data_IF_774897241007
#
_entry.id   IF_774897241007
#
_cell.length_a   1.000
_cell.length_b   1.000
_cell.length_c   1.000
_cell.angle_alpha   90.00
_cell.angle_beta   90.00
_cell.angle_gamma   90.00
#
_symmetry.space_group_name_H-M   'P 1'
#
loop_
_entity.id
_entity.type
_entity.pdbx_description
1 polymer ?
#
# COMPACT_ATOMS: atom_id res chain seq x y z
N UNK A 1 -21.26 -18.70 -19.03
CA UNK A 1 -22.03 -18.20 -17.77
C UNK A 1 -21.22 -16.98 -16.97
N UNK A 2 -21.38 -15.92 -17.70
CA UNK A 2 -20.28 -14.83 -16.86
C UNK A 2 -21.22 -14.33 -15.61
N UNK A 3 -20.88 -14.51 -14.84
CA UNK A 3 -21.22 -14.73 -13.20
C UNK A 3 -20.35 -12.64 -12.76
N UNK A 4 -21.05 -11.71 -13.04
CA UNK A 4 -21.18 -10.45 -12.84
C UNK A 4 -21.08 -10.95 -10.72
N UNK A 5 -20.11 -10.07 -10.73
CA UNK A 5 -19.49 -10.42 -9.10
C UNK A 5 -19.95 -8.52 -8.83
N UNK A 6 -21.48 -8.64 -8.52
CA UNK A 6 -21.75 -7.10 -7.74
C UNK A 6 -21.47 -7.47 -6.36
N UNK A 7 -19.93 -7.04 -5.76
CA UNK A 7 -20.21 -6.55 -4.37
C UNK A 7 -20.93 -5.40 -3.74
N UNK A 8 -21.69 -6.05 -3.30
CA UNK A 8 -23.39 -5.03 -2.82
C UNK A 8 -22.11 -4.44 -1.42
N UNK A 9 -21.57 -3.70 -1.50
CA UNK A 9 -21.11 -2.75 -0.16
C UNK A 9 -22.57 -1.44 -0.37
N UNK A 10 -22.79 -1.40 0.85
CA UNK A 10 -24.27 -0.54 0.85
C UNK A 10 -24.12 0.85 0.30
N UNK A 11 -24.87 1.10 -0.77
CA UNK A 11 -24.51 2.03 -1.84
C UNK A 11 -25.23 3.60 -1.36
N UNK A 12 -26.14 2.91 0.34
CA UNK A 12 -26.69 4.21 0.73
C UNK A 12 -26.00 5.46 1.37
N UNK A 13 -25.02 5.59 1.31
CA UNK A 13 -24.14 6.76 1.32
C UNK A 13 -23.66 7.57 0.22
N UNK A 14 -23.56 7.29 -0.73
CA UNK A 14 -23.45 8.33 -2.54
C UNK A 14 -24.58 9.48 -2.27
N UNK A 15 -24.61 9.96 -1.29
CA UNK A 15 -25.03 11.48 -1.91
C UNK A 15 -23.73 12.25 -2.69
N UNK A 16 -23.86 12.61 -3.99
CA UNK A 16 -22.49 13.33 -5.18
C UNK A 16 -22.17 14.02 -4.22
N UNK A 17 -20.79 14.31 -3.76
CA UNK A 17 -19.55 14.88 -3.30
C UNK A 17 -19.70 16.07 -3.85
N UNK A 18 -19.59 17.62 -3.42
CA UNK A 18 -19.67 18.58 -4.24
C UNK A 18 -17.97 18.82 -4.85
N UNK A 19 -17.06 18.20 -4.71
CA UNK A 19 -15.90 17.49 -5.21
C UNK A 19 -16.05 16.83 -6.30
N UNK A 20 -15.28 17.81 -7.42
CA UNK A 20 -15.42 17.09 -8.53
C UNK A 20 -14.45 16.08 -8.65
N UNK A 21 -14.76 14.72 -10.05
CA UNK A 21 -13.59 13.84 -10.09
C UNK A 21 -12.66 14.70 -10.51
N UNK A 22 -11.71 13.47 -10.69
CA UNK A 22 -10.10 13.57 -11.05
C UNK A 22 -10.68 14.98 -12.66
N UNK A 23 -9.43 16.14 -12.47
CA UNK A 23 -9.43 16.62 -13.73
C UNK A 23 -9.13 15.52 -15.16
N UNK A 24 -10.39 15.40 -15.99
CA UNK A 24 -9.96 14.84 -17.10
C UNK A 24 -8.64 14.60 -17.89
N UNK A 25 -7.47 15.20 -17.79
CA UNK A 25 -6.45 14.85 -17.83
C UNK A 25 -5.93 13.51 -16.79
N UNK A 26 -6.04 13.82 -15.40
CA UNK A 26 -5.52 13.11 -14.37
C UNK A 26 -6.35 11.76 -14.72
N UNK A 27 -7.81 11.73 -14.74
CA UNK A 27 -8.59 10.76 -14.68
C UNK A 27 -8.43 10.12 -15.96
N UNK A 28 -7.91 10.39 -17.39
CA UNK A 28 -7.70 10.10 -18.88
C UNK A 28 -6.46 8.63 -18.41
N UNK A 29 -5.46 9.71 -17.73
CA UNK A 29 -3.79 8.86 -17.44
C UNK A 29 -4.25 7.81 -16.51
N UNK A 30 -4.85 7.74 -15.39
CA UNK A 30 -5.51 6.77 -14.00
C UNK A 30 -6.26 5.54 -14.91
N UNK A 31 -7.00 5.91 -16.26
CA UNK A 31 -8.02 5.15 -16.61
C UNK A 31 -7.05 4.02 -17.70
N UNK A 32 -6.00 4.83 -18.38
CA UNK A 32 -5.09 4.49 -19.53
C UNK A 32 -3.77 3.60 -18.75
N UNK A 33 -3.47 3.71 -17.42
CA UNK A 33 -2.77 3.07 -16.43
C UNK A 33 -3.42 1.72 -16.37
N UNK A 34 -4.68 2.13 -15.57
CA UNK A 34 -5.46 0.84 -15.03
C UNK A 34 -6.21 -0.15 -16.46
N UNK A 35 -6.29 0.35 -17.49
CA UNK A 35 -6.61 -0.49 -18.56
C UNK A 35 -5.25 -1.27 -19.24
N UNK A 36 -3.96 -0.53 -19.16
CA UNK A 36 -2.75 -1.20 -19.39
C UNK A 36 -2.40 -2.52 -18.00
N UNK A 37 -2.43 -2.13 -17.18
CA UNK A 37 -1.37 -3.12 -16.36
C UNK A 37 -2.63 -3.81 -15.14
N UNK A 38 -2.86 -4.71 -15.00
CA UNK A 38 -3.41 -5.66 -13.70
C UNK A 38 -3.13 -5.00 -12.37
N UNK A 39 -1.57 -4.64 -12.03
CA UNK A 39 -1.25 -4.59 -10.79
C UNK A 39 -1.93 -3.06 -10.64
N UNK A 40 -1.90 -1.99 -11.87
CA UNK A 40 -2.26 -0.69 -11.26
C UNK A 40 -4.07 -1.04 -11.38
N UNK A 41 -4.80 -2.06 -11.94
CA UNK A 41 -6.40 -2.30 -12.12
C UNK A 41 -6.35 -2.37 -10.27
N UNK A 42 -5.77 -3.33 -9.59
CA UNK A 42 -5.63 -3.88 -8.45
C UNK A 42 -5.14 -2.50 -7.21
N UNK A 43 -4.49 -1.67 -7.63
CA UNK A 43 -3.57 -0.52 -6.60
C UNK A 43 -4.78 -0.13 -6.31
N UNK A 44 -5.59 0.56 -7.72
CA UNK A 44 -6.56 1.53 -7.63
C UNK A 44 -8.47 0.91 -7.21
N UNK A 45 -8.09 -0.20 -7.26
CA UNK A 45 -9.47 -1.27 -6.96
C UNK A 45 -10.24 -0.54 -5.95
N UNK A 46 -11.54 -0.43 -6.02
CA UNK A 46 -12.17 0.41 -5.05
C UNK A 46 -11.82 1.68 -4.55
N UNK A 47 -11.21 2.57 -4.98
CA UNK A 47 -10.60 3.70 -4.58
C UNK A 47 -11.20 4.73 -5.34
N UNK A 48 -12.47 5.70 -4.76
CA UNK A 48 -13.03 6.95 -5.07
C UNK A 48 -11.76 8.16 -4.91
N UNK A 49 -11.34 8.90 -6.30
CA UNK A 49 -10.50 9.65 -6.19
C UNK A 49 -11.58 11.15 -6.48
N UNK A 50 -11.69 12.15 -5.21
CA UNK A 50 -12.01 13.27 -5.65
C UNK A 50 -10.78 14.31 -5.20
N UNK A 51 -11.16 15.45 -6.56
CA UNK A 51 -10.28 16.12 -6.46
C UNK A 51 -10.68 17.99 -5.77
N UNK A 52 -10.09 18.71 -5.20
CA UNK A 52 -10.56 20.04 -5.36
C UNK A 52 -9.48 20.83 -5.26
N UNK A 53 -9.21 22.55 -5.71
CA UNK A 53 -8.69 23.22 -5.94
C UNK A 53 -8.67 24.40 -4.82
N UNK A 54 -9.57 24.02 -3.82
CA UNK A 54 -10.01 25.03 -2.96
C UNK A 54 -10.28 24.45 -1.45
N UNK A 55 -9.36 24.86 -0.07
CA UNK A 55 -10.14 24.13 1.13
C UNK A 55 -11.00 25.01 1.62
N UNK A 56 -12.37 24.67 1.45
CA UNK A 56 -13.35 25.59 2.10
C UNK A 56 -14.00 24.92 3.08
N UNK A 57 -15.03 25.82 4.50
CA UNK A 57 -15.88 24.51 5.57
C UNK A 57 -16.88 23.94 4.92
N UNK A 58 -17.00 23.93 3.39
CA UNK A 58 -17.84 22.42 2.73
C UNK A 58 -16.54 21.60 2.98
N UNK A 59 -15.66 21.16 2.14
CA UNK A 59 -14.56 20.63 1.87
C UNK A 59 -14.28 19.91 3.85
N UNK A 60 -14.22 20.95 4.57
CA UNK A 60 -14.07 20.35 5.56
C UNK A 60 -15.26 20.11 6.68
N UNK A 61 -16.06 20.03 6.17
CA UNK A 61 -17.63 19.23 6.38
C UNK A 61 -17.57 18.03 6.08
N UNK A 62 -17.36 18.00 4.48
CA UNK A 62 -17.65 16.53 4.49
C UNK A 62 -15.98 15.41 4.21
N UNK A 63 -15.55 15.83 4.36
CA UNK A 63 -14.03 15.13 4.79
C UNK A 63 -14.24 14.60 6.34
N UNK A 64 -14.63 15.68 7.10
CA UNK A 64 -14.60 15.36 8.53
C UNK A 64 -15.41 14.14 8.95
N UNK A 65 -16.54 13.82 8.32
CA UNK A 65 -17.47 12.49 8.29
C UNK A 65 -16.77 11.29 7.90
N UNK A 66 -15.97 11.45 6.83
CA UNK A 66 -14.88 10.73 6.53
C UNK A 66 -14.21 10.15 7.19
N UNK A 67 -13.42 11.07 7.53
CA UNK A 67 -12.07 11.28 8.64
C UNK A 67 -11.93 10.49 9.70
N UNK A 68 -13.59 10.92 10.32
CA UNK A 68 -13.50 10.11 11.79
C UNK A 68 -13.57 8.74 11.77
N UNK A 69 -13.67 8.12 10.55
CA UNK A 69 -13.45 6.22 10.68
C UNK A 69 -11.99 5.80 10.19
N UNK A 70 -11.43 7.18 9.70
CA UNK A 70 -10.08 6.15 9.15
C UNK A 70 -9.14 5.65 10.21
N UNK A 71 -8.64 4.40 10.30
CA UNK A 71 -7.50 4.31 11.22
C UNK A 71 -6.25 4.86 10.98
N UNK A 72 -5.94 5.41 9.86
CA UNK A 72 -4.69 6.20 9.70
C UNK A 72 -5.14 7.05 8.17
N UNK A 73 -4.08 8.20 8.34
CA UNK A 73 -4.03 8.72 6.69
C UNK A 73 -2.46 8.55 6.16
N UNK A 74 -2.66 8.52 4.91
CA UNK A 74 -1.51 8.48 4.25
C UNK A 74 -1.18 10.33 3.42
N UNK A 75 -0.40 10.83 3.52
CA UNK A 75 -0.09 12.13 2.94
C UNK A 75 0.77 11.91 2.07
N UNK A 76 0.78 12.60 0.92
CA UNK A 76 1.80 12.83 -0.19
C UNK A 76 1.67 14.04 -0.82
N UNK A 77 3.02 14.74 -1.17
CA UNK A 77 3.23 16.07 -1.64
C UNK A 77 4.23 15.88 -2.84
N UNK A 78 3.31 16.82 -3.96
CA UNK A 78 3.98 16.50 -5.35
C UNK A 78 4.19 18.00 -5.79
N UNK A 79 5.43 18.47 -6.42
CA UNK A 79 5.56 20.05 -6.98
C UNK A 79 5.05 19.49 -8.39
N UNK A 80 4.22 20.35 -8.89
CA UNK A 80 3.92 19.88 -10.46
C UNK A 80 4.01 21.22 -10.95
N UNK A 81 4.45 21.29 -12.04
CA UNK A 81 5.40 22.39 -13.05
C UNK A 81 4.03 22.38 -14.44
N UNK A 82 3.12 23.50 -14.61
CA UNK A 82 2.35 23.33 -15.55
C UNK A 82 3.55 22.91 -17.12
N UNK A 83 4.14 23.80 -16.83
CA UNK A 83 4.84 23.97 -18.28
C UNK A 83 5.58 22.68 -19.32
N UNK A 84 5.83 21.63 -17.76
CA UNK A 84 5.89 20.02 -18.37
C UNK A 84 5.04 19.59 -19.25
N UNK A 85 4.02 19.54 -19.06
CA UNK A 85 3.06 18.93 -20.04
C UNK A 85 2.71 20.21 -21.10
N UNK A 86 2.82 21.10 -21.48
CA UNK A 86 3.25 21.98 -22.86
C UNK A 86 3.96 22.06 -24.05
N UNK A 87 3.88 20.35 -23.92
CA UNK A 87 4.89 20.48 -25.52
C UNK A 87 4.20 20.58 -26.71
N UNK A 88 3.60 21.62 -26.89
CA UNK A 88 3.38 22.12 -28.09
C UNK A 88 3.18 23.50 -27.97
N UNK A 89 4.68 24.24 -28.86
CA UNK A 89 4.68 25.70 -29.82
C UNK A 89 3.95 26.60 -29.04
N UNK A 90 4.77 27.42 -28.58
CA UNK A 90 4.26 29.75 -28.37
C UNK A 90 3.09 29.60 -27.30
N UNK A 91 3.90 29.54 -26.25
CA UNK A 91 3.56 30.75 -25.65
C UNK A 91 5.03 31.51 -24.49
N UNK A 92 5.90 32.18 -25.69
CA UNK A 92 6.85 32.98 -24.65
C UNK A 92 6.04 34.23 -23.66
N UNK A 93 5.60 33.61 -22.53
CA UNK A 93 5.34 34.86 -21.46
C UNK A 93 6.07 33.90 -20.22
N UNK A 94 7.07 34.88 -19.89
CA UNK A 94 7.93 34.74 -18.59
C UNK A 94 7.49 34.73 -17.33
N UNK A 95 5.50 34.54 -17.15
CA UNK A 95 5.21 34.72 -15.97
C UNK A 95 4.53 33.73 -15.46
N UNK A 96 4.66 32.23 -16.37
CA UNK A 96 4.45 31.33 -15.74
C UNK A 96 4.88 30.24 -14.90
N UNK A 97 6.04 30.37 -14.54
CA UNK A 97 6.66 29.22 -13.40
C UNK A 97 6.10 29.52 -12.12
N UNK A 98 5.29 29.28 -12.01
CA UNK A 98 4.38 29.16 -10.90
C UNK A 98 4.18 27.61 -10.24
N UNK A 99 5.37 26.81 -9.58
CA UNK A 99 4.97 25.83 -8.61
C UNK A 99 3.63 25.56 -8.35
N UNK A 100 3.21 24.50 -8.50
CA UNK A 100 2.07 24.17 -7.94
C UNK A 100 2.02 22.96 -7.04
N UNK A 101 1.87 22.87 -5.54
CA UNK A 101 2.13 21.53 -4.58
C UNK A 101 0.97 21.31 -5.04
N UNK A 102 0.66 19.99 -5.10
CA UNK A 102 -0.40 18.60 -4.72
C UNK A 102 -0.21 17.71 -3.72
N UNK A 103 -1.50 17.66 -2.96
CA UNK A 103 -0.97 16.82 -1.98
C UNK A 103 -2.18 15.73 -2.06
N UNK A 104 -1.67 14.23 -1.71
CA UNK A 104 -2.84 13.40 -1.75
C UNK A 104 -3.05 12.91 -0.73
N UNK A 105 -3.72 12.22 0.16
CA UNK A 105 -4.41 12.28 1.01
C UNK A 105 -5.31 11.22 1.05
N UNK A 106 -4.47 9.64 1.24
CA UNK A 106 -5.51 8.75 0.72
C UNK A 106 -5.43 7.55 2.35
N UNK A 107 -7.17 7.05 2.37
CA UNK A 107 -7.58 5.92 3.07
C UNK A 107 -8.70 5.32 2.91
N UNK A 108 -9.03 4.30 3.16
CA UNK A 108 -9.39 2.88 2.71
C UNK A 108 -10.16 3.02 1.24
N UNK A 109 -11.30 3.59 0.95
CA UNK A 109 -11.79 3.34 -0.16
C UNK A 109 -11.61 5.27 -0.83
N UNK A 110 -11.04 6.15 -0.16
CA UNK A 110 -11.08 7.45 -0.89
C UNK A 110 -9.75 7.83 -0.95
N UNK A 111 -9.32 9.01 -2.20
CA UNK A 111 -7.82 9.36 -1.76
C UNK A 111 -8.42 10.77 -2.23
N UNK A 112 -7.95 12.16 -1.81
CA UNK A 112 -8.09 13.25 -2.26
C UNK A 112 -6.99 13.89 -2.81
N UNK A 113 -7.04 14.49 -3.95
CA UNK A 113 -6.09 14.89 -5.05
C UNK A 113 -5.99 16.41 -4.69
N UNK A 114 -5.43 17.24 -3.80
CA UNK A 114 -5.65 18.71 -3.62
C UNK A 114 -4.69 19.42 -3.95
N UNK A 115 -4.86 20.66 -4.79
CA UNK A 115 -4.11 21.05 -5.56
C UNK A 115 -3.98 23.06 -4.51
N UNK A 116 -2.93 22.83 -4.03
CA UNK A 116 -2.64 24.24 -3.36
C UNK A 116 -1.77 24.92 -4.63
N UNK A 117 -2.40 26.02 -5.20
CA UNK A 117 -2.44 26.75 -5.23
C UNK A 117 -1.58 28.41 -5.20
N UNK A 118 -1.87 28.47 -3.52
CA UNK A 118 -1.04 29.50 -2.69
C UNK A 118 -0.70 29.24 -1.41
N UNK A 119 -0.37 29.67 -0.53
CA UNK A 119 0.19 29.67 0.49
C UNK A 119 -0.97 29.43 1.34
N UNK A 120 -1.78 29.83 1.43
CA UNK A 120 -3.18 29.67 1.93
C UNK A 120 -3.74 28.96 2.10
N UNK A 121 -4.02 27.98 0.98
CA UNK A 121 -4.50 26.74 0.97
C UNK A 121 -3.81 25.34 1.65
N UNK A 122 -2.41 25.90 1.26
CA UNK A 122 -1.27 24.40 2.05
C UNK A 122 -1.47 24.79 3.79
N UNK A 123 -1.47 26.20 3.83
CA UNK A 123 -1.81 26.47 5.59
C UNK A 123 -3.06 25.94 6.06
N UNK A 124 -3.91 25.96 5.52
CA UNK A 124 -5.23 25.63 5.71
C UNK A 124 -5.61 24.20 5.46
N UNK A 125 -4.94 23.17 5.22
CA UNK A 125 -4.87 22.65 4.72
C UNK A 125 -3.59 21.54 6.00
N UNK A 126 -2.81 22.28 6.52
CA UNK A 126 -2.04 21.61 7.42
C UNK A 126 -2.79 21.78 8.62
N UNK A 127 -3.29 22.76 8.73
CA UNK A 127 -4.62 23.14 9.77
C UNK A 127 -5.43 22.48 9.72
N UNK A 128 -6.12 21.89 9.31
CA UNK A 128 -6.96 20.42 9.13
C UNK A 128 -6.14 19.59 9.69
N UNK A 129 -5.27 18.91 8.69
CA UNK A 129 -4.94 17.76 9.27
C UNK A 129 -4.28 17.86 11.21
N UNK A 130 -3.76 18.81 10.95
CA UNK A 130 -3.16 18.91 12.74
C UNK A 130 -4.63 18.58 13.60
N UNK A 131 -5.74 19.19 12.98
CA UNK A 131 -6.80 19.23 14.29
C UNK A 131 -7.23 18.10 13.89
N UNK A 132 -7.35 17.19 13.10
CA UNK A 132 -7.46 15.85 12.76
C UNK A 132 -6.60 14.82 13.67
N UNK A 133 -5.42 15.15 13.48
CA UNK A 133 -4.59 14.09 14.43
C UNK A 133 -4.97 14.81 15.67
N UNK A 134 -5.09 15.58 16.17
CA UNK A 134 -4.98 15.80 17.47
C UNK A 134 -6.59 15.24 18.36
N UNK A 135 -7.65 15.61 17.38
CA UNK A 135 -9.04 15.40 18.00
C UNK A 135 -9.24 13.65 18.01
N UNK A 136 -8.76 12.72 16.21
CA UNK A 136 -9.57 11.23 16.24
C UNK A 136 -7.77 10.55 17.11
N UNK A 137 -7.12 11.45 17.54
CA UNK A 137 -5.40 10.36 17.59
C UNK A 137 -5.36 9.35 16.61
N UNK A 138 -5.38 10.08 15.19
CA UNK A 138 -5.16 9.74 13.73
C UNK A 138 -3.94 9.69 13.71
N UNK A 139 -2.90 8.77 13.16
CA UNK A 139 -1.91 8.28 12.82
C UNK A 139 -1.83 8.91 11.51
N UNK A 140 -1.01 10.15 10.71
CA UNK A 140 -0.59 10.55 9.34
C UNK A 140 0.94 10.17 9.25
N UNK A 141 0.74 9.51 7.73
CA UNK A 141 1.79 8.63 7.59
C UNK A 141 2.67 9.61 6.33
N UNK A 142 3.03 10.15 6.21
CA UNK A 142 4.27 10.99 4.81
C UNK A 142 4.87 10.23 4.12
N UNK A 143 4.18 9.80 2.90
CA UNK A 143 4.71 9.19 1.68
C UNK A 143 5.58 10.30 0.85
N UNK A 144 6.26 9.81 0.41
CA UNK A 144 7.68 9.58 -0.68
C UNK A 144 7.97 9.13 -1.52
N UNK A 145 8.09 9.29 -2.93
CA UNK A 145 8.96 8.39 -3.72
C UNK A 145 10.90 9.27 -3.85
N UNK A 146 10.62 10.59 -3.27
CA UNK A 146 12.73 11.19 -3.58
C UNK A 146 12.34 11.54 -1.71
N UNK A 147 13.44 10.96 -1.13
CA UNK A 147 13.68 11.52 0.25
C UNK A 147 14.23 13.29 0.19
N UNK A 148 13.99 13.82 -1.17
CA UNK A 148 14.61 14.96 -0.87
C UNK A 148 13.56 16.19 -1.12
N UNK A 149 12.51 15.48 -0.84
CA UNK A 149 11.21 16.31 -1.24
C UNK A 149 10.84 15.97 0.75
N UNK A 150 11.41 16.89 1.46
CA UNK A 150 11.01 17.53 2.77
C UNK A 150 9.80 18.08 3.29
N UNK A 151 8.57 17.49 3.28
CA UNK A 151 7.43 18.06 3.88
C UNK A 151 7.63 18.13 5.07
N UNK A 152 8.30 18.91 6.43
CA UNK A 152 8.08 19.37 7.62
C UNK A 152 7.16 20.12 8.25
N UNK A 153 5.91 19.70 8.26
CA UNK A 153 4.79 20.97 9.04
C UNK A 153 5.38 20.88 10.43
N UNK A 154 5.12 22.08 11.15
CA UNK A 154 5.78 22.39 12.28
C UNK A 154 4.68 21.87 13.09
N UNK A 155 3.50 21.87 12.51
CA UNK A 155 1.96 21.04 13.51
C UNK A 155 1.79 19.71 13.50
N UNK A 156 2.32 18.97 12.01
CA UNK A 156 1.96 17.35 12.24
C UNK A 156 2.58 16.59 12.76
N UNK A 157 2.36 16.05 13.98
CA UNK A 157 3.49 14.97 14.14
C UNK A 157 3.25 13.79 12.69
N UNK A 158 4.48 13.59 11.98
CA UNK A 158 3.97 12.90 11.32
C UNK A 158 4.76 11.24 11.86
N UNK A 159 3.70 10.14 11.66
CA UNK A 159 4.21 9.22 11.94
C UNK A 159 5.19 8.72 11.27
N UNK A 160 6.59 8.38 11.77
CA UNK A 160 7.23 7.42 10.77
C UNK A 160 7.72 5.50 11.08
N UNK A 161 7.68 5.05 10.31
CA UNK A 161 7.99 3.87 10.50
C UNK A 161 8.76 4.23 9.63
N UNK A 162 10.26 3.49 10.17
CA UNK A 162 11.70 3.74 9.47
C UNK A 162 11.85 2.88 8.02
N UNK A 163 11.04 1.63 7.66
CA UNK A 163 10.88 1.22 6.67
C UNK A 163 9.90 1.45 5.58
N UNK A 164 8.91 2.42 5.77
CA UNK A 164 7.37 2.33 4.72
C UNK A 164 8.44 3.14 3.73
N UNK A 165 9.14 4.37 3.45
CA UNK A 165 9.51 5.31 2.50
C UNK A 165 10.42 3.85 1.55
N UNK A 166 10.94 3.46 2.32
CA UNK A 166 11.81 1.72 0.93
C UNK A 166 10.83 1.13 1.00
N UNK A 167 9.85 0.43 1.54
CA UNK A 167 8.67 -0.42 0.89
C UNK A 167 7.69 0.38 -0.26
N UNK A 168 7.93 1.56 -0.30
CA UNK A 168 7.45 2.49 -1.23
C UNK A 168 8.36 2.95 -2.01
N UNK A 169 9.35 3.38 -2.02
CA UNK A 169 10.34 3.68 -2.96
C UNK A 169 10.49 2.25 -3.81
N UNK A 170 10.34 0.78 -3.44
CA UNK A 170 10.78 -0.01 -3.90
C UNK A 170 9.60 -0.92 -4.93
N UNK A 171 8.33 -0.42 -4.48
CA UNK A 171 7.25 -0.39 -5.24
C UNK A 171 7.56 0.52 -6.24
N UNK A 172 8.04 2.04 -6.63
CA UNK A 172 8.28 2.86 -7.44
C UNK A 172 9.69 2.27 -8.61
N UNK A 173 10.38 2.12 -8.13
CA UNK A 173 11.54 1.46 -8.51
C UNK A 173 11.21 0.29 -9.32
N UNK A 174 10.76 -0.39 -9.24
CA UNK A 174 9.77 -1.73 -10.13
C UNK A 174 8.83 -1.15 -11.70
N UNK A 175 8.40 -0.12 -10.93
CA UNK A 175 7.46 0.10 -12.10
C UNK A 175 7.62 1.37 -12.89
N UNK A 176 8.58 2.56 -12.40
CA UNK A 176 9.45 3.45 -12.44
C UNK A 176 9.09 3.68 -14.21
N UNK A 177 9.64 2.91 -14.78
CA UNK A 177 9.36 2.71 -16.35
C UNK A 177 8.13 3.40 -16.73
N UNK A 178 6.87 2.39 -16.17
CA UNK A 178 5.67 2.42 -17.03
C UNK A 178 5.03 3.69 -16.09
N UNK A 179 5.33 4.24 -14.71
CA UNK A 179 4.90 4.85 -14.07
C UNK A 179 5.66 6.56 -14.96
N UNK A 180 7.06 6.70 -15.34
CA UNK A 180 7.27 8.12 -15.78
C UNK A 180 6.61 8.32 -16.95
N UNK A 181 5.68 7.72 -17.78
CA UNK A 181 4.79 7.70 -18.91
C UNK A 181 3.50 8.39 -18.06
N UNK A 182 3.27 8.14 -16.68
CA UNK A 182 1.71 9.07 -16.31
C UNK A 182 2.38 10.10 -15.00
N UNK A 183 2.78 11.10 -15.60
CA UNK A 183 3.22 11.88 -14.69
C UNK A 183 2.03 12.61 -13.71
N UNK A 184 0.99 12.47 -14.06
CA UNK A 184 -0.20 13.23 -13.62
C UNK A 184 -1.09 11.81 -12.04
N UNK A 185 -0.87 10.79 -12.77
CA UNK A 185 -1.03 9.49 -11.93
C UNK A 185 0.01 9.62 -10.62
N UNK A 186 1.46 9.45 -10.86
CA UNK A 186 2.44 9.87 -10.24
C UNK A 186 2.41 10.56 -8.92
N UNK A 187 1.15 11.45 -9.52
CA UNK A 187 0.90 12.23 -7.84
C UNK A 187 0.31 12.27 -6.50
N UNK A 188 -0.29 10.73 -6.91
CA UNK A 188 -0.67 10.36 -5.71
C UNK A 188 -0.34 8.83 -5.77
N UNK A 189 -0.05 8.46 -6.52
CA UNK A 189 0.64 6.80 -6.31
C UNK A 189 1.12 6.55 -4.76
N UNK A 190 2.06 7.52 -4.54
CA UNK A 190 2.82 7.13 -2.91
C UNK A 190 1.75 6.88 -2.17
N UNK A 191 1.09 7.83 -1.96
CA UNK A 191 -0.17 7.57 -0.81
C UNK A 191 -1.43 6.49 -1.03
N UNK A 192 -1.28 6.01 -2.24
CA UNK A 192 -2.26 4.99 -2.69
C UNK A 192 -1.34 3.77 -2.19
N UNK A 193 -0.43 3.83 -3.23
CA UNK A 193 0.63 1.97 -2.04
C UNK A 193 1.20 2.12 -0.80
N UNK A 194 1.14 3.16 -0.38
CA UNK A 194 1.60 3.73 1.11
C UNK A 194 0.17 2.91 1.89
N UNK A 195 -1.14 3.40 1.52
CA UNK A 195 -2.11 2.94 1.77
C UNK A 195 -1.93 1.07 2.22
N UNK A 196 -2.14 0.71 1.28
CA UNK A 196 -2.37 -0.52 0.47
C UNK A 196 -1.42 -1.34 1.40
N UNK A 197 0.12 -0.93 1.53
CA UNK A 197 0.98 -1.53 2.67
C UNK A 197 0.77 -1.43 4.02
N UNK A 198 0.29 -0.04 4.51
CA UNK A 198 0.28 0.37 5.81
C UNK A 198 -0.80 -0.69 6.58
N UNK A 199 -1.99 -0.95 5.91
CA UNK A 199 -3.50 -1.67 6.12
C UNK A 199 -3.36 -2.60 7.15
N UNK A 200 -1.88 -2.92 6.70
CA UNK A 200 -1.55 -4.72 7.80
C UNK A 200 -0.72 -4.63 8.93
N UNK A 201 -0.32 -3.15 9.24
CA UNK A 201 0.33 -2.58 10.27
C UNK A 201 -0.39 -2.34 11.31
N UNK A 202 -2.30 -2.64 11.17
CA UNK A 202 -3.08 -2.04 12.18
C UNK A 202 -3.91 -3.26 12.00
N UNK A 203 -4.65 -2.84 13.01
CA UNK A 203 -5.51 -3.72 13.84
C UNK A 203 -6.61 -3.99 12.81
N UNK A 204 -7.21 -5.33 12.71
CA UNK A 204 -8.24 -5.88 11.43
C UNK A 204 -9.60 -4.92 11.99
N UNK A 205 -9.86 -4.73 13.47
CA UNK A 205 -11.36 -4.05 13.53
C UNK A 205 -11.24 -2.68 13.27
N UNK A 206 -10.03 -1.67 13.04
CA UNK A 206 -10.36 -0.74 12.74
C UNK A 206 -10.54 -0.09 11.14
N UNK A 207 -10.74 -1.09 10.52
CA UNK A 207 -11.07 -0.71 8.79
C UNK A 207 -12.60 -1.04 8.81
N UNK A 208 -13.25 0.06 7.84
CA UNK A 208 -14.51 -0.14 7.53
C UNK A 208 -14.83 -2.03 6.57
N UNK A 209 -13.81 -2.28 5.45
CA UNK A 209 -13.92 -3.04 4.82
C UNK A 209 -11.95 -4.28 5.19
N UNK A 210 -12.73 -5.17 6.12
CA UNK A 210 -11.29 -5.71 6.76
C UNK A 210 -11.29 -7.33 5.86
N UNK A 211 -12.05 -7.58 4.52
CA UNK A 211 -12.25 -8.64 3.90
C UNK A 211 -10.96 -8.81 3.17
N UNK A 212 -9.73 -7.86 2.94
CA UNK A 212 -8.78 -8.15 2.38
C UNK A 212 -7.71 -8.78 3.44
N UNK A 213 -8.13 -9.04 4.47
CA UNK A 213 -7.40 -9.43 5.31
C UNK A 213 -7.53 -11.16 5.18
N UNK A 214 -8.59 -11.58 4.80
CA UNK A 214 -8.91 -12.68 4.45
C UNK A 214 -8.44 -13.07 2.98
N UNK A 215 -8.25 -12.51 2.42
CA UNK A 215 -7.60 -12.85 0.62
C UNK A 215 -7.28 -14.15 0.91
N UNK A 216 -6.27 -14.46 1.57
CA UNK A 216 -5.36 -16.09 1.26
C UNK A 216 -6.58 -16.63 2.50
N UNK A 217 -7.32 -16.50 2.84
CA UNK A 217 -7.51 -17.55 4.21
C UNK A 217 -8.17 -18.89 3.80
N UNK A 218 -8.81 -18.80 2.04
CA UNK A 218 -9.29 -20.40 2.15
C UNK A 218 -8.33 -21.18 1.65
N UNK A 219 -6.83 -20.54 1.39
CA UNK A 219 -5.21 -21.37 1.01
C UNK A 219 -4.94 -21.69 2.20
N UNK A 220 -5.12 -21.46 3.42
CA UNK A 220 -4.34 -22.26 5.03
C UNK A 220 -4.03 -23.75 4.70
N UNK A 221 -3.15 -24.15 4.95
CA UNK A 221 -2.61 -25.06 5.28
C UNK A 221 -3.76 -25.92 6.93
N UNK A 222 -4.71 -26.37 6.57
CA UNK A 222 -5.12 -26.72 8.09
C UNK A 222 -4.80 -28.27 8.25
N UNK A 223 -4.11 -28.27 9.45
CA UNK A 223 -3.92 -30.03 9.34
C UNK A 223 -4.54 -30.81 10.26
N UNK A 224 -4.53 -32.19 9.37
CA UNK A 224 -5.76 -32.92 9.70
C UNK A 224 -6.96 -33.27 8.36
N UNK A 225 -6.99 -32.04 7.71
CA UNK A 225 -8.08 -32.04 6.46
C UNK A 225 -7.58 -32.53 5.45
N UNK A 226 -7.65 -33.86 5.25
CA UNK A 226 -7.17 -35.30 4.78
C UNK A 226 -8.33 -35.64 3.82
N UNK A 227 -9.43 -35.15 4.23
CA UNK A 227 -10.80 -35.10 3.19
C UNK A 227 -11.14 -34.18 2.23
N UNK A 228 -10.30 -33.25 1.96
CA UNK A 228 -10.23 -31.76 1.41
C UNK A 228 -9.59 -31.67 0.21
N UNK A 229 -9.00 -32.87 -0.24
CA UNK A 229 -8.03 -32.96 -1.34
C UNK A 229 -8.94 -32.59 -2.85
N UNK A 230 -9.83 -32.73 -2.72
CA UNK A 230 -9.80 -31.93 -3.95
C UNK A 230 -10.84 -30.66 -4.14
N UNK A 231 -10.80 -29.63 -2.74
CA UNK A 231 -11.22 -28.28 -2.94
C UNK A 231 -10.25 -27.44 -2.11
N UNK A 232 -9.32 -28.09 -1.17
CA UNK A 232 -8.23 -26.87 -0.92
C UNK A 232 -7.23 -26.89 -2.22
N UNK A 233 -7.17 -26.44 -3.20
CA UNK A 233 -6.48 -25.75 -3.95
C UNK A 233 -5.32 -24.77 -3.51
N UNK A 234 -4.39 -25.89 -3.21
CA UNK A 234 -3.04 -25.06 -3.02
C UNK A 234 -3.06 -24.23 -3.87
N UNK A 235 -2.71 -22.66 -3.00
CA UNK A 235 -2.82 -21.78 -4.41
C UNK A 235 -1.10 -21.44 -5.26
N UNK A 236 -1.16 -21.98 -6.23
CA UNK A 236 0.07 -21.91 -6.91
C UNK A 236 0.31 -20.86 -7.23
N UNK A 237 1.32 -20.26 -6.53
CA UNK A 237 2.50 -18.71 -6.81
C UNK A 237 3.17 -18.75 -7.51
N UNK A 238 2.91 -17.86 -8.35
CA UNK A 238 3.88 -17.30 -9.71
C UNK A 238 4.78 -16.32 -8.80
N UNK A 239 6.33 -16.84 -9.07
CA UNK A 239 7.28 -15.97 -8.46
C UNK A 239 7.27 -14.39 -9.27
N UNK A 240 6.29 -14.33 -10.27
CA UNK A 240 6.73 -12.81 -11.35
C UNK A 240 5.04 -11.99 -10.30
N UNK A 241 4.13 -12.57 -9.39
CA UNK A 241 3.25 -12.13 -8.94
C UNK A 241 3.77 -11.34 -7.51
N UNK A 242 5.30 -11.34 -7.14
CA UNK A 242 5.52 -10.84 -5.95
C UNK A 242 6.93 -9.65 -6.46
N UNK A 243 6.60 -8.55 -5.23
CA UNK A 243 7.29 -7.25 -5.52
C UNK A 243 8.20 -7.72 -4.03
N UNK A 244 9.78 -7.67 -3.77
CA UNK A 244 10.42 -7.59 -3.01
C UNK A 244 10.30 -6.46 -2.73
N UNK A 245 10.24 -5.94 -1.28
CA UNK A 245 9.97 -4.40 -0.62
C UNK A 245 11.46 -4.65 0.10
N UNK A 246 11.31 -5.76 1.01
CA UNK A 246 12.65 -5.33 1.81
C UNK A 246 13.47 -6.64 2.94
N UNK A 247 14.41 -6.36 3.14
CA UNK A 247 14.46 -7.09 4.34
C UNK A 247 14.21 -7.49 5.62
N UNK A 248 14.07 -8.45 6.13
CA UNK A 248 13.51 -8.76 7.38
C UNK A 248 14.33 -9.27 8.67
N UNK A 249 15.31 -10.25 8.47
CA UNK A 249 15.60 -11.17 8.69
C UNK A 249 16.89 -12.12 8.15
N UNK A 250 17.76 -12.71 8.84
CA UNK A 250 18.37 -13.68 8.58
C UNK A 250 18.51 -14.47 10.20
N UNK A 251 18.46 -16.03 9.36
CA UNK A 251 18.07 -17.47 10.20
C UNK A 251 19.87 -17.62 9.77
N UNK A 252 20.31 -18.70 10.48
CA UNK A 252 21.22 -19.96 10.32
C UNK A 252 21.39 -20.13 9.11
N UNK A 253 19.78 -20.79 8.64
CA UNK A 253 20.22 -21.27 7.14
C UNK A 253 19.03 -20.68 5.76
N UNK A 254 18.61 -19.66 6.05
CA UNK A 254 17.75 -18.49 5.27
C UNK A 254 17.82 -17.11 5.46
N UNK A 255 17.46 -16.38 4.84
CA UNK A 255 17.02 -14.93 4.61
C UNK A 255 15.48 -14.84 4.56
N UNK A 256 15.20 -13.89 5.09
CA UNK A 256 13.42 -13.46 5.31
C UNK A 256 13.76 -12.09 4.56
N UNK A 257 12.46 -12.03 3.65
CA UNK A 257 11.91 -10.91 3.29
C UNK A 257 10.66 -10.33 3.26
N UNK A 258 10.28 -9.31 3.12
CA UNK A 258 9.08 -8.95 2.84
C UNK A 258 8.41 -8.72 1.25
N UNK A 259 7.80 -9.09 0.73
CA UNK A 259 7.25 -9.28 -0.53
C UNK A 259 5.76 -8.76 -0.61
N UNK A 260 5.19 -8.14 -1.87
CA UNK A 260 3.66 -7.95 -2.19
C UNK A 260 3.42 -8.87 -3.03
N UNK A 261 2.48 -9.05 -2.78
CA UNK A 261 1.66 -10.11 -4.18
C UNK A 261 0.91 -8.96 -4.46
N UNK A 262 1.32 -8.66 -5.82
CA UNK A 262 0.60 -7.38 -6.27
C UNK A 262 -0.36 -7.50 -7.38
N UNK A 263 -1.38 -8.82 -7.37
CA UNK A 263 -2.38 -9.20 -7.15
C UNK A 263 -3.46 -8.92 -6.27
N UNK A 264 -3.33 -9.07 -4.83
CA UNK A 264 -4.07 -8.73 -3.94
C UNK A 264 -4.04 -7.82 -2.85
N UNK A 265 -2.61 -7.18 -3.21
CA UNK A 265 -2.09 -5.94 -2.11
C UNK A 265 -1.56 -6.68 -1.00
N UNK A 266 -1.47 -8.00 -0.69
CA UNK A 266 -0.75 -8.62 0.65
C UNK A 266 0.44 -8.87 0.87
N UNK A 267 0.71 -8.70 1.96
CA UNK A 267 2.25 -8.53 2.30
C UNK A 267 2.75 -10.20 2.97
N UNK A 268 3.66 -10.89 2.08
CA UNK A 268 4.12 -12.09 2.70
C UNK A 268 5.24 -11.62 3.23
N UNK A 269 6.09 -12.39 4.08
CA UNK A 269 6.91 -12.74 4.96
C UNK A 269 7.77 -14.35 3.97
N UNK A 270 8.48 -13.78 2.96
CA UNK A 270 9.44 -15.10 1.98
C UNK A 270 10.42 -15.59 3.04
N UNK A 271 10.62 -17.08 2.73
CA UNK A 271 11.79 -17.43 3.54
C UNK A 271 13.03 -18.26 2.66
N UNK A 272 13.96 -17.33 2.48
CA UNK A 272 14.42 -17.70 1.13
C UNK A 272 16.20 -18.50 1.83
N UNK A 273 16.39 -20.08 1.66
CA UNK A 273 16.95 -20.59 1.70
C UNK A 273 18.47 -20.22 1.50
N UNK A 274 19.61 -20.60 1.86
CA UNK A 274 20.62 -20.77 1.45
C UNK A 274 21.16 -21.59 0.66
N UNK A 275 21.65 -21.33 -0.41
CA UNK A 275 21.95 -22.38 -1.26
C UNK A 275 23.35 -23.31 -0.91
N UNK A 276 24.30 -22.90 0.07
CA UNK A 276 26.18 -22.87 0.08
C UNK A 276 25.85 -23.90 1.26
N UNK A 277 24.83 -24.56 2.04
CA UNK A 277 24.25 -24.95 3.18
C UNK A 277 24.50 -26.86 3.17
N UNK A 278 24.99 -27.85 3.77
CA UNK A 278 25.13 -29.21 3.41
C UNK A 278 23.67 -29.85 3.96
N UNK A 279 23.59 -30.30 3.65
CA UNK A 279 21.85 -30.99 4.39
C UNK A 279 20.77 -30.39 3.74
N UNK A 280 20.88 -29.13 3.07
CA UNK A 280 19.36 -28.13 2.91
C UNK A 280 18.44 -28.50 2.79
N UNK A 281 18.01 -29.57 1.86
CA UNK A 281 16.74 -30.32 1.18
C UNK A 281 16.21 -30.98 2.84
N UNK A 282 17.19 -31.56 3.10
CA UNK A 282 17.06 -32.05 4.31
C UNK A 282 16.15 -31.55 5.43
N UNK A 283 16.85 -30.00 5.60
CA UNK A 283 16.32 -28.83 6.93
C UNK A 283 15.00 -28.45 6.02
N UNK A 284 14.95 -28.19 4.93
CA UNK A 284 13.38 -27.41 4.31
C UNK A 284 12.95 -28.70 4.03
N UNK A 285 12.78 -30.08 3.82
CA UNK A 285 11.83 -30.97 3.76
C UNK A 285 10.87 -30.62 5.11
N UNK A 286 12.13 -31.23 6.53
CA UNK A 286 11.73 -31.18 8.12
C UNK A 286 10.98 -30.06 8.32
N UNK A 287 11.55 -28.84 7.50
CA UNK A 287 10.76 -27.67 8.18
C UNK A 287 8.97 -27.59 7.14
N UNK A 288 9.05 -27.95 6.40
CA UNK A 288 7.96 -28.35 5.65
C UNK A 288 7.14 -28.82 5.93
N UNK A 289 7.30 -30.19 6.85
CA UNK A 289 6.69 -31.31 7.18
C UNK A 289 6.02 -30.40 8.56
N UNK A 290 6.75 -29.63 9.44
CA UNK A 290 6.75 -29.11 10.59
C UNK A 290 4.94 -28.42 9.85
N UNK A 291 5.18 -27.09 8.93
CA UNK A 291 4.09 -26.31 9.22
C UNK A 291 2.84 -27.11 8.39
N UNK A 292 2.97 -28.04 7.72
CA UNK A 292 2.06 -29.16 7.09
C UNK A 292 1.28 -29.64 8.14
N UNK A 293 2.14 -30.47 9.30
CA UNK A 293 1.71 -30.96 10.64
C UNK A 293 1.29 -30.40 11.85
N UNK A 294 1.23 -28.88 11.71
CA UNK A 294 1.20 -28.29 13.07
C UNK A 294 0.82 -27.29 12.89
N UNK A 295 -0.77 -26.71 13.69
CA UNK A 295 -1.31 -25.51 13.61
C UNK A 295 -1.73 -25.23 15.06
N UNK A 296 -1.23 -24.16 15.45
CA UNK A 296 -1.08 -23.39 17.15
C UNK A 296 -1.24 -21.94 16.48
N UNK A 297 -1.72 -21.01 17.98
CA UNK A 297 -1.78 -19.74 17.61
C UNK A 297 -0.26 -19.01 17.94
N UNK A 298 0.16 -19.50 19.00
CA UNK A 298 1.65 -19.12 18.58
C UNK A 298 2.85 -19.80 17.83
N UNK A 299 2.35 -19.96 16.77
CA UNK A 299 3.57 -20.71 15.83
C UNK A 299 2.70 -19.74 14.77
N UNK A 300 3.83 -18.96 13.99
CA UNK A 300 3.53 -18.38 12.67
C UNK A 300 2.36 -19.26 11.86
N UNK A 301 1.18 -18.39 11.94
CA UNK A 301 -0.09 -19.40 12.00
C UNK A 301 -0.43 -19.90 10.48
N UNK A 302 0.50 -19.19 9.67
CA UNK A 302 0.25 -19.74 8.21
C UNK A 302 1.12 -19.94 7.35
N UNK A 303 1.38 -21.16 6.83
CA UNK A 303 2.09 -21.39 6.21
C UNK A 303 1.12 -21.40 4.43
N UNK A 304 1.67 -20.74 3.44
CA UNK A 304 0.78 -21.00 2.28
C UNK A 304 1.65 -21.83 1.17
N UNK A 305 2.17 -22.28 1.73
CA UNK A 305 3.50 -23.33 0.35
C UNK A 305 4.45 -22.45 -0.07
N UNK A 306 5.21 -23.42 -1.22
CA UNK A 306 6.12 -22.98 -1.48
C UNK A 306 6.19 -22.05 -2.94
N UNK A 307 7.29 -21.56 -3.46
CA UNK A 307 7.83 -20.64 -4.63
C UNK A 307 9.51 -21.10 -5.23
N UNK A 308 9.29 -20.92 -6.41
CA UNK A 308 10.51 -21.26 -6.69
C UNK A 308 10.69 -20.08 -7.29
N UNK A 309 11.72 -19.12 -7.37
CA UNK A 309 12.05 -18.21 -8.08
C UNK A 309 13.04 -18.51 -9.38
N UNK A 310 12.91 -18.15 -10.56
CA UNK A 310 13.57 -18.62 -11.60
C UNK A 310 15.71 -18.60 -10.93
N UNK A 311 15.95 -17.45 -10.27
CA UNK A 311 17.55 -17.24 -10.27
C UNK A 311 17.56 -18.21 -8.87
N UNK A 312 16.80 -18.73 -8.18
CA UNK A 312 16.90 -19.64 -6.91
C UNK A 312 17.40 -20.69 -7.34
N UNK A 313 18.70 -21.71 -6.47
CA UNK A 313 18.27 -22.86 -7.15
C UNK A 313 17.20 -24.00 -6.12
N UNK A 314 16.57 -23.42 -4.61
CA UNK A 314 15.92 -23.90 -3.44
C UNK A 314 14.73 -22.96 -4.01
N UNK A 315 13.55 -23.67 -3.65
CA UNK A 315 12.46 -23.51 -3.16
C UNK A 315 12.47 -22.76 -1.60
N UNK A 316 11.47 -21.12 -1.67
CA UNK A 316 11.16 -20.57 -1.03
C UNK A 316 10.13 -20.89 -0.06
N UNK A 317 9.50 -20.49 1.23
CA UNK A 317 8.50 -20.86 2.03
C UNK A 317 7.59 -19.48 1.70
N UNK A 318 6.45 -19.06 1.87
CA UNK A 318 5.22 -18.19 2.06
C UNK A 318 4.94 -17.99 3.16
N UNK A 319 5.14 -17.51 4.02
CA UNK A 319 4.55 -16.92 5.54
C UNK A 319 3.37 -15.82 5.68
N UNK A 320 2.96 -16.19 6.82
CA UNK A 320 2.01 -15.24 7.18
C UNK A 320 3.45 -14.12 7.54
N UNK A 321 3.25 -12.56 6.97
CA UNK A 321 3.98 -12.07 7.81
C UNK A 321 2.97 -10.58 9.02
N UNK A 322 4.28 -11.14 10.13
CA UNK A 322 3.64 -10.54 11.46
C UNK A 322 4.74 -8.78 11.28
N UNK A 323 3.67 -8.04 11.04
CA UNK A 323 3.97 -6.62 10.88
C UNK A 323 4.62 -5.80 12.25
N UNK A 324 4.69 -6.61 13.56
CA UNK A 324 5.17 -5.93 14.47
C UNK A 324 6.29 -6.42 14.89
N UNK A 325 6.95 -7.03 13.98
CA UNK A 325 8.34 -7.80 14.04
C UNK A 325 8.69 -8.98 14.97
N UNK A 326 9.49 -9.18 15.66
CA UNK A 326 9.96 -10.14 16.74
C UNK A 326 9.86 -9.80 18.14
N UNK A 327 9.99 -10.62 18.84
CA UNK A 327 10.16 -10.32 20.27
C UNK A 327 10.91 -9.78 20.89
N UNK A 328 12.62 -9.67 20.17
CA UNK A 328 13.63 -9.37 20.71
C UNK A 328 13.64 -7.73 20.47
N UNK A 329 13.23 -6.99 19.09
CA UNK A 329 13.31 -6.11 18.77
C UNK A 329 12.10 -5.34 19.58
N UNK A 330 10.69 -5.87 20.18
CA UNK A 330 9.95 -4.67 20.98
C UNK A 330 10.07 -5.04 22.47
N UNK A 331 10.90 -6.24 22.97
CA UNK A 331 11.48 -5.88 24.66
C UNK A 331 12.23 -5.22 24.80
N UNK A 332 13.12 -4.63 23.31
CA UNK A 332 14.18 -2.91 23.53
C UNK A 332 13.69 -2.36 23.47
N UNK A 333 12.10 -1.90 23.10
CA UNK A 333 11.13 -0.74 23.39
C UNK A 333 10.43 -0.48 24.89
N UNK A 334 10.57 -1.63 25.54
CA UNK A 334 10.21 -1.34 26.89
C UNK A 334 10.68 -1.50 27.80
N UNK A 335 12.41 -1.44 27.80
CA UNK A 335 13.13 -1.50 29.21
C UNK A 335 13.83 0.18 28.56
N UNK A 336 13.74 1.22 27.49
CA UNK A 336 14.07 2.09 27.58
C UNK A 336 13.35 3.53 26.89
#
# INVERSE_FOLDING_TARGET
>A
MSTDITLSCDHNYRKSSMYSALPNKMNNELMSIIKGDDVFEKLFENIEFQYSNHFDDSFWKETAVLFNKAPFLTLSVSVFHPDQMLSTNQVTNSQFNKEIKIYSICFEFYCFVISATNAQTEQSLIEFLSFYQKQLHCSIFYCSFDESTRFNPSTIKISNRDNKNEEIFRFYSHYKTLLDNYPLVLLFVPSVVCYKIQRFYMHRQLFFDDTFFDAFEKYKYTPGDKQKESESQKYIFDPNDFLMLRYLGNGSTSTIFLYLHTKTFYPFAIKEFRSDLDNIDQIIEREQKFYENYSHPFIVYYYYGNIKFPNKPKKSFILEFMSNGTLAENIKSFFF
#
